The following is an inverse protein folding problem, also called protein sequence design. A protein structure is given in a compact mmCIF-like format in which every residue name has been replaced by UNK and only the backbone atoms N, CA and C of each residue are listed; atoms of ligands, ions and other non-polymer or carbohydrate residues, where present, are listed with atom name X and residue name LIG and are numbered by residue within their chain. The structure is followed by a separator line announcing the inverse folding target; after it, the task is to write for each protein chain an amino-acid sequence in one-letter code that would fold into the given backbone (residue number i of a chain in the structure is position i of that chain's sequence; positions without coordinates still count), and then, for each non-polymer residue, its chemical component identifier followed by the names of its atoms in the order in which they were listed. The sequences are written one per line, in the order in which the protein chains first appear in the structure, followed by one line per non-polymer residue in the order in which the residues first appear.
data_IF_974622490252
#
_entry.id   IF_974622490252
#
_cell.length_a   1.000
_cell.length_b   1.000
_cell.length_c   1.000
_cell.angle_alpha   90.00
_cell.angle_beta   90.00
_cell.angle_gamma   90.00
#
_symmetry.space_group_name_H-M   'P 1'
#
loop_
_entity.id
_entity.type
_entity.pdbx_description
1 polymer ?
#
# COMPACT_ATOMS: atom_id res chain seq x y z
N UNK A 1 -24.58 -61.92 62.54
CA UNK A 1 -24.87 -60.03 62.97
C UNK A 1 -23.56 -59.49 62.88
N UNK A 2 -22.28 -59.96 63.28
CA UNK A 2 -21.08 -58.91 63.32
C UNK A 2 -20.85 -58.95 61.78
N UNK A 3 -20.75 -59.98 60.84
CA UNK A 3 -20.46 -59.76 59.37
C UNK A 3 -21.10 -58.74 58.63
N UNK A 4 -22.93 -58.42 58.60
CA UNK A 4 -23.22 -57.81 58.19
C UNK A 4 -22.95 -56.47 58.14
N UNK A 5 -22.62 -55.75 59.91
CA UNK A 5 -22.28 -54.97 60.17
C UNK A 5 -21.55 -54.34 59.05
N UNK A 6 -20.00 -55.10 59.42
CA UNK A 6 -18.80 -54.72 58.85
C UNK A 6 -18.32 -54.67 57.73
N UNK A 7 -19.78 -55.71 56.94
CA UNK A 7 -19.65 -55.16 55.04
C UNK A 7 -20.40 -53.61 55.00
N UNK A 8 -21.41 -53.16 55.88
CA UNK A 8 -21.95 -52.38 55.72
C UNK A 8 -21.03 -51.15 55.88
N UNK A 9 -20.47 -50.78 57.08
CA UNK A 9 -19.33 -50.02 57.57
C UNK A 9 -18.13 -50.02 56.60
N UNK A 10 -18.21 -51.34 55.49
CA UNK A 10 -16.87 -51.24 54.47
C UNK A 10 -17.81 -50.47 52.94
N UNK A 11 -18.80 -50.71 53.01
CA UNK A 11 -19.71 -50.04 52.18
C UNK A 11 -19.85 -48.29 52.17
N UNK A 12 -20.25 -47.86 53.29
CA UNK A 12 -19.72 -46.72 53.83
C UNK A 12 -18.57 -46.03 53.62
N UNK A 13 -17.64 -46.34 53.68
CA UNK A 13 -15.74 -46.17 53.74
C UNK A 13 -15.68 -46.31 52.44
N UNK A 14 -15.87 -46.52 51.66
CA UNK A 14 -15.83 -47.02 49.96
C UNK A 14 -16.57 -45.56 49.59
N UNK A 15 -17.80 -45.74 50.01
CA UNK A 15 -19.26 -44.66 49.02
C UNK A 15 -18.25 -43.24 49.56
N UNK A 16 -17.26 -42.67 51.26
CA UNK A 16 -17.11 -42.19 51.40
C UNK A 16 -15.66 -41.45 50.83
N UNK A 17 -15.09 -42.22 50.27
CA UNK A 17 -13.46 -42.49 49.72
C UNK A 17 -14.20 -42.11 48.12
N UNK A 18 -15.42 -42.44 47.69
CA UNK A 18 -15.58 -42.08 46.05
C UNK A 18 -15.81 -40.83 46.06
N UNK A 19 -16.81 -40.74 46.95
CA UNK A 19 -17.30 -39.07 47.10
C UNK A 19 -16.19 -37.95 47.49
N UNK A 20 -15.39 -38.74 48.41
CA UNK A 20 -13.99 -37.27 48.40
C UNK A 20 -13.49 -36.93 46.98
N UNK A 21 -13.45 -38.46 46.37
CA UNK A 21 -12.43 -38.78 44.93
C UNK A 21 -13.06 -37.38 44.21
N UNK A 22 -14.87 -37.56 44.04
CA UNK A 22 -15.46 -37.40 43.11
C UNK A 22 -15.22 -35.49 43.53
N UNK A 23 -15.53 -35.16 44.81
CA UNK A 23 -15.68 -33.45 44.93
C UNK A 23 -13.79 -33.12 44.90
N UNK A 24 -12.94 -33.92 44.65
CA UNK A 24 -11.62 -33.19 44.60
C UNK A 24 -11.40 -33.64 42.70
N UNK A 25 -12.03 -34.41 42.08
CA UNK A 25 -11.80 -34.17 40.79
C UNK A 25 -13.01 -33.04 40.11
N UNK A 26 -13.99 -32.61 40.66
CA UNK A 26 -15.11 -31.27 40.60
C UNK A 26 -14.15 -30.30 41.42
N UNK A 27 -13.54 -30.49 41.86
CA UNK A 27 -13.01 -28.58 42.03
C UNK A 27 -11.69 -28.63 41.74
N UNK A 28 -10.94 -29.32 41.18
CA UNK A 28 -9.96 -29.86 39.95
C UNK A 28 -10.51 -29.26 38.43
N UNK A 29 -11.48 -29.78 38.33
CA UNK A 29 -12.07 -28.54 36.88
C UNK A 29 -12.73 -27.68 36.97
N UNK A 30 -13.54 -27.41 38.09
CA UNK A 30 -13.67 -25.70 38.49
C UNK A 30 -12.81 -25.38 38.58
N UNK A 31 -11.20 -25.31 39.13
CA UNK A 31 -10.40 -24.42 39.30
C UNK A 31 -9.53 -24.15 37.83
N UNK A 32 -9.88 -25.23 36.94
CA UNK A 32 -9.21 -25.58 35.24
C UNK A 32 -10.15 -24.39 35.02
N UNK A 33 -11.55 -24.17 35.12
CA UNK A 33 -12.65 -23.55 33.95
C UNK A 33 -12.18 -22.01 34.61
N UNK A 34 -12.12 -22.13 36.07
CA UNK A 34 -12.16 -20.59 36.33
C UNK A 34 -10.60 -19.91 35.93
N UNK A 35 -10.02 -20.80 36.00
CA UNK A 35 -8.22 -20.08 35.46
C UNK A 35 -8.97 -19.77 34.12
N UNK A 36 -9.11 -20.61 32.96
CA UNK A 36 -9.38 -20.68 31.58
C UNK A 36 -10.73 -19.26 31.14
N UNK A 37 -11.64 -19.20 31.86
CA UNK A 37 -12.37 -18.10 31.93
C UNK A 37 -11.55 -17.09 32.41
N UNK A 38 -10.94 -16.72 33.54
CA UNK A 38 -10.18 -15.35 33.63
C UNK A 38 -9.09 -15.28 33.02
N UNK A 39 -8.46 -16.12 31.56
CA UNK A 39 -7.83 -16.01 30.79
C UNK A 39 -8.57 -15.34 29.67
N UNK A 40 -9.34 -16.00 29.38
CA UNK A 40 -10.32 -15.42 27.82
C UNK A 40 -10.97 -13.88 28.67
N UNK A 41 -11.39 -13.59 29.56
CA UNK A 41 -11.42 -12.01 30.06
C UNK A 41 -10.68 -11.48 29.59
N UNK A 42 -9.38 -11.42 29.94
CA UNK A 42 -8.01 -10.79 29.93
C UNK A 42 -7.72 -10.80 28.37
N UNK A 43 -7.89 -11.74 27.78
CA UNK A 43 -7.49 -12.05 26.17
C UNK A 43 -8.79 -11.24 25.10
N UNK A 44 -9.99 -10.89 25.97
CA UNK A 44 -11.11 -10.42 25.35
C UNK A 44 -11.02 -8.72 25.37
N UNK A 45 -10.67 -7.95 26.36
CA UNK A 45 -10.19 -6.87 26.86
C UNK A 45 -8.99 -6.25 26.30
N UNK A 46 -8.32 -7.45 26.12
CA UNK A 46 -6.93 -6.68 25.25
C UNK A 46 -6.97 -6.71 23.73
N UNK A 47 -7.83 -7.74 23.36
CA UNK A 47 -8.22 -7.62 21.94
C UNK A 47 -9.58 -6.39 21.86
N UNK A 48 -10.35 -5.93 22.80
CA UNK A 48 -11.23 -4.81 22.81
C UNK A 48 -10.07 -3.39 22.55
N UNK A 49 -9.36 -3.20 23.55
CA UNK A 49 -8.42 -2.08 23.59
C UNK A 49 -7.67 -2.36 22.13
N UNK A 50 -7.62 -3.42 21.67
CA UNK A 50 -6.46 -2.98 20.50
C UNK A 50 -7.19 -2.70 19.27
N UNK A 51 -8.55 -3.23 19.11
CA UNK A 51 -9.48 -3.17 18.15
C UNK A 51 -9.78 -1.43 17.99
N UNK A 52 -9.91 -0.63 19.51
CA UNK A 52 -10.27 0.50 19.74
C UNK A 52 -9.11 1.93 19.57
N UNK A 53 -7.97 1.08 19.57
CA UNK A 53 -6.99 1.61 18.82
C UNK A 53 -6.62 1.51 17.76
N UNK A 54 -6.73 0.29 16.73
CA UNK A 54 -7.08 0.54 15.33
C UNK A 54 -8.36 1.26 14.98
N UNK A 55 -9.32 1.46 15.21
CA UNK A 55 -10.42 2.10 14.91
C UNK A 55 -9.75 3.56 15.09
N UNK A 56 -9.09 3.98 16.46
CA UNK A 56 -8.46 5.71 16.53
C UNK A 56 -7.93 5.69 14.95
N UNK A 57 -6.58 4.49 14.70
CA UNK A 57 -5.89 5.14 14.37
C UNK A 57 -5.79 5.41 12.77
N UNK A 58 -7.12 4.48 12.05
CA UNK A 58 -7.94 3.89 11.00
C UNK A 58 -8.55 5.63 10.89
N UNK A 59 -9.19 6.12 11.55
CA UNK A 59 -9.91 7.58 11.62
C UNK A 59 -8.45 8.55 11.50
N UNK A 60 -7.46 8.67 12.79
CA UNK A 60 -6.33 9.44 12.07
C UNK A 60 -5.83 9.80 10.54
N UNK A 61 -5.49 8.45 9.93
CA UNK A 61 -5.33 7.74 8.40
C UNK A 61 -6.57 8.49 7.65
N UNK A 62 -7.85 8.19 8.05
CA UNK A 62 -8.38 9.18 7.07
C UNK A 62 -8.43 10.16 6.81
N UNK A 63 -8.42 10.60 8.19
CA UNK A 63 -8.64 12.10 8.27
C UNK A 63 -7.41 12.94 7.39
N UNK A 64 -6.31 12.22 7.62
CA UNK A 64 -5.08 12.56 6.87
C UNK A 64 -5.18 12.62 5.49
N UNK A 65 -6.26 11.90 5.03
CA UNK A 65 -5.78 11.32 3.48
C UNK A 65 -7.00 12.26 2.82
N UNK A 66 -8.19 12.80 3.40
CA UNK A 66 -9.32 13.44 2.96
C UNK A 66 -8.44 15.36 3.19
N UNK A 67 -7.81 15.62 4.34
CA UNK A 67 -7.12 16.74 4.18
C UNK A 67 -6.07 16.91 2.94
N UNK A 68 -5.65 15.84 2.73
CA UNK A 68 -4.29 15.80 1.57
C UNK A 68 -5.30 15.75 0.22
N UNK A 69 -6.24 14.80 0.09
CA UNK A 69 -7.00 15.22 -1.24
C UNK A 69 -7.50 16.67 -1.48
N UNK A 70 -8.16 17.38 -0.78
CA UNK A 70 -8.31 18.44 -0.26
C UNK A 70 -7.60 19.54 -0.98
N UNK A 71 -6.39 19.25 -0.18
CA UNK A 71 -5.17 20.11 -0.72
C UNK A 71 -4.79 19.81 -1.93
N UNK A 72 -4.56 18.82 -2.29
CA UNK A 72 -4.17 18.31 -3.80
C UNK A 72 -5.70 18.91 -4.67
N UNK A 73 -6.78 18.43 -4.59
CA UNK A 73 -8.02 19.52 -5.67
C UNK A 73 -7.72 20.87 -5.05
N UNK A 74 -7.31 21.53 -4.16
CA UNK A 74 -7.26 23.22 -4.16
C UNK A 74 -5.83 23.76 -4.71
N UNK A 75 -5.11 22.41 -5.37
CA UNK A 75 -3.67 22.91 -5.65
C UNK A 75 -3.87 22.98 -7.24
N UNK A 76 -4.41 21.94 -7.86
CA UNK A 76 -5.33 21.36 -8.98
C UNK A 76 -6.33 22.75 -9.54
N UNK A 77 -7.01 22.97 -8.66
CA UNK A 77 -7.72 24.33 -9.24
C UNK A 77 -6.74 25.50 -9.33
N UNK A 78 -6.10 25.81 -8.45
CA UNK A 78 -5.10 26.83 -8.62
C UNK A 78 -4.45 26.67 -9.72
N UNK A 79 -3.64 25.28 -10.46
CA UNK A 79 -3.11 25.27 -11.61
C UNK A 79 -3.90 25.55 -12.75
N UNK A 80 -4.85 25.06 -12.85
CA UNK A 80 -6.25 25.39 -13.77
C UNK A 80 -6.57 26.56 -14.17
N UNK A 81 -6.49 27.89 -12.66
CA UNK A 81 -6.67 29.14 -13.11
C UNK A 81 -5.36 30.23 -13.57
N UNK A 82 -4.22 29.49 -12.70
CA UNK A 82 -3.06 30.13 -13.56
C UNK A 82 -2.88 29.62 -15.19
N UNK A 83 -3.43 28.46 -15.81
CA UNK A 83 -3.19 28.19 -16.86
C UNK A 83 -4.44 29.16 -17.91
N UNK A 84 -5.48 29.10 -17.18
CA UNK A 84 -6.61 30.35 -18.00
C UNK A 84 -5.63 31.91 -17.86
N UNK A 85 -4.94 32.29 -16.98
CA UNK A 85 -4.50 33.56 -16.91
C UNK A 85 -3.42 33.79 -17.91
N UNK A 86 -2.66 32.18 -18.24
CA UNK A 86 -1.19 32.69 -19.46
C UNK A 86 -2.10 32.59 -20.56
N UNK A 87 -3.53 31.94 -20.78
CA UNK A 87 -4.21 31.87 -21.72
C UNK A 87 -4.47 33.14 -22.34
N UNK A 88 -4.90 33.66 -21.20
CA UNK A 88 -4.98 35.07 -21.15
C UNK A 88 -4.17 36.36 -21.38
N UNK A 89 -3.30 35.81 -21.56
CA UNK A 89 -1.93 36.78 -21.42
C UNK A 89 -1.04 36.16 -22.63
N UNK A 90 -1.31 35.44 -23.47
CA UNK A 90 -0.97 34.65 -24.86
C UNK A 90 -2.22 36.01 -25.30
N UNK A 91 -3.20 35.27 -25.64
CA UNK A 91 -4.33 36.28 -26.48
C UNK A 91 -3.83 37.43 -26.61
N UNK A 92 -3.79 38.32 -25.32
CA UNK A 92 -3.62 40.02 -25.32
C UNK A 92 -2.22 40.35 -25.87
N UNK A 93 -1.22 39.31 -25.57
CA UNK A 93 -0.10 39.60 -26.08
C UNK A 93 -0.17 39.48 -27.55
N UNK A 94 -0.35 38.59 -28.10
CA UNK A 94 -1.33 38.54 -29.91
C UNK A 94 -1.72 39.73 -30.28
N UNK A 95 -3.39 40.18 -29.37
CA UNK A 95 -4.03 40.89 -30.17
C UNK A 95 -4.25 41.96 -29.56
N UNK A 96 -3.34 42.59 -28.56
CA UNK A 96 -3.51 43.77 -27.47
C UNK A 96 -4.52 44.49 -27.39
N UNK A 97 -6.07 43.95 -27.45
CA UNK A 97 -7.29 43.99 -26.97
C UNK A 97 -7.07 44.30 -25.68
N UNK A 98 -7.33 45.10 -24.70
CA UNK A 98 -7.62 45.64 -23.57
C UNK A 98 -8.58 44.94 -23.02
N UNK A 99 -9.72 45.20 -23.91
CA UNK A 99 -11.55 45.05 -23.84
C UNK A 99 -11.88 43.53 -23.37
N UNK A 100 -11.11 42.95 -24.44
CA UNK A 100 -11.43 41.05 -24.42
C UNK A 100 -10.57 41.25 -23.24
N UNK A 101 -9.52 40.92 -22.96
CA UNK A 101 -8.61 40.99 -21.58
C UNK A 101 -9.82 40.95 -20.69
N UNK A 102 -10.28 42.07 -20.19
CA UNK A 102 -11.20 43.07 -18.98
C UNK A 102 -12.09 41.99 -18.59
N UNK A 103 -12.55 41.74 -19.94
CA UNK A 103 -14.17 40.66 -20.06
C UNK A 103 -13.79 39.46 -20.03
N UNK A 104 -12.82 39.03 -20.29
CA UNK A 104 -12.74 37.43 -20.02
C UNK A 104 -11.99 37.16 -18.15
N UNK A 105 -11.43 38.14 -17.87
CA UNK A 105 -11.13 38.01 -16.56
C UNK A 105 -12.47 38.14 -15.83
N UNK A 106 -13.00 39.06 -15.63
CA UNK A 106 -14.45 39.52 -15.21
C UNK A 106 -14.93 38.08 -15.10
N UNK A 107 -14.99 37.16 -16.62
CA UNK A 107 -16.11 35.83 -15.90
C UNK A 107 -15.36 35.08 -15.46
N UNK A 108 -13.99 35.18 -15.41
CA UNK A 108 -13.04 34.00 -14.55
C UNK A 108 -13.64 34.34 -13.06
N UNK A 109 -13.66 36.06 -12.50
CA UNK A 109 -13.39 36.09 -11.15
C UNK A 109 -15.10 35.76 -10.55
N UNK A 110 -15.87 35.74 -11.71
CA UNK A 110 -17.37 35.42 -11.33
C UNK A 110 -17.71 34.46 -10.90
N UNK A 111 -17.12 33.35 -12.18
CA UNK A 111 -17.40 31.88 -11.65
C UNK A 111 -16.65 31.40 -10.52
N UNK A 112 -15.16 31.99 -10.32
CA UNK A 112 -15.04 31.85 -8.87
C UNK A 112 -15.01 32.09 -7.67
N UNK A 113 -16.03 33.46 -7.71
CA UNK A 113 -17.00 34.20 -6.60
C UNK A 113 -18.00 33.76 -6.69
N UNK A 114 -18.65 32.86 -7.68
CA UNK A 114 -19.93 32.22 -7.64
C UNK A 114 -20.14 30.69 -7.11
N UNK A 115 -19.25 30.04 -6.88
CA UNK A 115 -18.78 29.00 -6.23
C UNK A 115 -17.69 29.33 -4.82
N UNK A 116 -17.58 30.79 -3.84
CA UNK A 116 -17.26 31.21 -2.85
C UNK A 116 -18.62 31.02 -1.67
N UNK A 117 -18.73 30.78 -0.78
CA UNK A 117 -19.51 31.00 0.48
C UNK A 117 -18.46 32.27 1.36
N UNK A 118 -19.64 33.24 2.06
CA UNK A 118 -19.27 34.33 2.34
C UNK A 118 -19.04 33.54 4.02
N UNK A 119 -17.78 33.60 4.63
CA UNK A 119 -17.41 32.86 5.85
C UNK A 119 -17.05 34.64 6.84
N UNK A 120 -17.30 33.95 7.70
CA UNK A 120 -17.04 35.21 9.14
C UNK A 120 -14.87 35.40 8.95
N UNK A 121 -14.70 36.67 8.96
CA UNK A 121 -13.57 37.10 8.93
C UNK A 121 -12.74 36.14 10.45
N UNK A 122 -13.42 35.48 11.43
CA UNK A 122 -13.06 34.62 12.31
C UNK A 122 -12.43 33.81 11.37
N UNK A 123 -13.45 32.78 11.20
CA UNK A 123 -13.41 31.57 10.40
C UNK A 123 -12.03 31.85 9.20
N UNK A 124 -12.34 32.43 8.67
CA UNK A 124 -11.50 32.53 7.32
C UNK A 124 -9.68 32.64 8.25
N UNK A 125 -9.30 33.44 8.98
CA UNK A 125 -8.17 33.02 9.49
C UNK A 125 -7.94 31.90 10.51
N UNK A 126 -8.86 31.42 10.85
CA UNK A 126 -8.48 29.96 11.29
C UNK A 126 -8.35 28.76 9.88
N UNK A 127 -8.87 29.00 9.15
CA UNK A 127 -8.88 27.80 8.06
C UNK A 127 -7.41 28.25 7.41
N UNK A 128 -7.35 29.62 7.23
CA UNK A 128 -5.52 29.97 6.34
C UNK A 128 -4.48 29.54 7.47
N UNK A 129 -4.87 29.54 8.90
CA UNK A 129 -3.58 29.06 9.34
C UNK A 129 -3.84 27.53 9.56
N UNK A 130 -4.89 26.31 9.85
CA UNK A 130 -4.98 25.07 9.59
C UNK A 130 -3.96 25.20 8.16
N UNK A 131 -4.94 26.01 6.88
CA UNK A 131 -3.78 25.28 5.77
C UNK A 131 -2.17 25.25 5.76
N UNK A 132 -1.82 27.07 6.04
CA UNK A 132 -0.39 26.47 6.34
C UNK A 132 0.64 25.74 7.17
N UNK A 133 -0.36 25.43 8.17
CA UNK A 133 0.25 24.35 8.90
C UNK A 133 0.32 23.03 8.07
N UNK A 134 -0.76 22.70 7.31
CA UNK A 134 -0.95 21.38 6.91
C UNK A 134 0.16 21.56 5.38
N UNK A 135 0.30 22.72 5.09
CA UNK A 135 1.41 22.76 4.03
C UNK A 135 2.60 22.58 4.23
N UNK A 136 2.68 23.15 5.48
CA UNK A 136 4.68 22.92 6.20
C UNK A 136 4.81 21.28 6.69
N UNK A 137 3.49 20.53 6.78
CA UNK A 137 3.44 19.40 7.83
C UNK A 137 3.70 18.36 5.96
N UNK A 138 3.19 18.75 5.20
CA UNK A 138 3.31 17.96 3.46
C UNK A 138 5.06 18.27 3.14
N UNK A 139 5.25 19.62 3.02
CA UNK A 139 6.35 19.97 2.98
C UNK A 139 7.45 19.16 3.24
N UNK A 140 7.75 18.98 4.50
CA UNK A 140 8.67 17.93 5.60
C UNK A 140 8.44 16.52 5.43
N UNK A 141 7.43 16.10 4.76
CA UNK A 141 6.89 14.80 4.59
C UNK A 141 7.41 14.14 3.15
N UNK A 142 6.81 14.75 2.70
CA UNK A 142 7.75 14.99 1.10
C UNK A 142 9.18 14.95 0.97
N UNK A 143 9.73 15.77 1.49
CA UNK A 143 11.39 15.90 1.55
C UNK A 143 11.81 14.45 2.04
N UNK A 144 11.39 14.01 3.03
CA UNK A 144 12.05 12.74 3.37
C UNK A 144 11.34 11.94 2.19
N UNK A 145 10.68 11.52 1.86
CA UNK A 145 10.10 10.77 0.46
C UNK A 145 11.22 11.17 -0.63
N UNK A 146 11.21 12.00 -0.84
CA UNK A 146 11.99 12.73 -2.08
C UNK A 146 13.80 11.63 -1.89
N UNK A 147 13.96 12.32 -0.66
CA UNK A 147 15.23 11.54 -0.28
C UNK A 147 15.27 9.97 -0.37
N UNK A 148 14.35 9.04 0.08
CA UNK A 148 14.26 7.96 0.29
C UNK A 148 13.94 7.90 -1.13
N UNK A 149 13.10 8.22 -1.99
CA UNK A 149 13.35 7.90 -3.36
C UNK A 149 14.31 8.03 -4.19
N UNK A 150 15.04 9.38 -3.88
CA UNK A 150 16.57 9.37 -4.93
C UNK A 150 17.51 8.07 -4.17
N UNK A 151 17.28 8.02 -2.97
CA UNK A 151 18.25 6.87 -2.48
C UNK A 151 18.20 5.54 -2.90
N UNK A 152 16.88 5.50 -3.13
CA UNK A 152 16.04 3.83 -3.56
C UNK A 152 16.42 3.95 -5.32
N UNK A 153 16.81 4.88 -6.04
CA UNK A 153 17.12 4.86 -7.48
C UNK A 153 18.46 4.75 -7.35
N UNK A 154 19.46 5.45 -6.58
CA UNK A 154 20.70 4.99 -6.26
C UNK A 154 21.33 3.77 -6.34
N UNK A 155 20.32 3.40 -5.12
CA UNK A 155 20.72 1.81 -5.15
C UNK A 155 19.98 0.89 -6.38
N UNK A 156 19.10 1.07 -7.00
CA UNK A 156 18.43 0.03 -7.92
C UNK A 156 19.74 0.45 -9.51
N UNK A 157 20.05 1.83 -9.52
CA UNK A 157 21.54 1.98 -10.54
C UNK A 157 22.82 1.37 -10.00
N UNK A 158 22.98 1.10 -9.07
CA UNK A 158 23.64 0.21 -8.07
C UNK A 158 23.58 -1.20 -8.51
N UNK A 159 22.49 -1.72 -8.99
CA UNK A 159 22.73 -2.92 -8.74
C UNK A 159 23.35 -3.63 -10.47
N UNK A 160 24.07 -4.63 -10.09
CA UNK A 160 24.47 -4.89 -11.42
C UNK A 160 23.25 -5.49 -12.42
N UNK A 161 23.32 -5.19 -13.42
CA UNK A 161 22.71 -5.69 -14.63
C UNK A 161 22.70 -7.14 -14.72
N UNK A 162 21.38 -7.88 -14.76
CA UNK A 162 21.21 -9.35 -14.29
C UNK A 162 22.08 -9.95 -15.14
N UNK A 163 22.94 -10.82 -15.13
CA UNK A 163 23.77 -11.49 -15.92
C UNK A 163 22.96 -12.65 -16.88
N UNK A 164 23.12 -11.86 -18.50
CA UNK A 164 22.57 -12.58 -19.44
C UNK A 164 22.52 -14.13 -19.58
N UNK A 165 21.37 -15.03 -19.63
CA UNK A 165 22.13 -16.20 -19.55
C UNK A 165 22.54 -16.77 -20.19
N UNK A 166 23.57 -17.57 -20.20
CA UNK A 166 24.39 -18.00 -21.57
C UNK A 166 23.94 -18.76 -22.91
N UNK A 167 23.75 -18.29 -23.65
CA UNK A 167 22.66 -19.40 -24.61
C UNK A 167 23.57 -20.32 -25.16
N UNK A 168 22.65 -21.67 -25.64
CA UNK A 168 23.43 -22.60 -26.48
C UNK A 168 22.98 -22.75 -27.62
N UNK A 169 23.42 -23.73 -28.23
CA UNK A 169 22.93 -24.03 -29.47
C UNK A 169 21.60 -25.19 -29.35
N UNK A 170 20.49 -24.47 -29.88
CA UNK A 170 19.24 -25.22 -30.16
C UNK A 170 18.70 -24.48 -29.53
N UNK A 171 18.76 -23.33 -28.56
CA UNK A 171 17.89 -22.79 -27.43
C UNK A 171 17.27 -21.97 -28.57
N UNK A 172 15.55 -21.86 -28.05
CA UNK A 172 14.45 -20.88 -28.50
C UNK A 172 15.22 -19.35 -28.38
N UNK A 173 15.59 -18.44 -29.03
CA UNK A 173 15.61 -16.98 -28.80
C UNK A 173 14.57 -15.80 -29.71
N UNK A 174 14.89 -15.25 -28.88
CA UNK A 174 13.92 -13.60 -29.40
C UNK A 174 14.52 -12.33 -29.31
N UNK A 175 14.69 -11.71 -30.49
CA UNK A 175 15.21 -10.62 -30.65
C UNK A 175 14.72 -9.30 -29.65
N UNK A 176 15.50 -9.05 -28.77
CA UNK A 176 15.04 -7.66 -27.50
C UNK A 176 14.15 -6.64 -28.51
N UNK A 177 14.25 -6.65 -29.60
CA UNK A 177 13.41 -5.93 -30.04
C UNK A 177 11.84 -6.41 -31.09
N UNK A 178 12.11 -7.55 -30.85
CA UNK A 178 11.51 -8.91 -32.28
C UNK A 178 10.52 -9.47 -31.32
N UNK A 179 9.57 -9.67 -32.04
CA UNK A 179 8.03 -10.86 -31.79
C UNK A 179 8.46 -12.48 -31.79
N UNK A 180 9.51 -12.20 -33.18
CA UNK A 180 9.58 -13.71 -33.70
C UNK A 180 10.66 -14.50 -32.74
N UNK A 181 10.57 -15.39 -32.66
CA UNK A 181 11.24 -16.58 -32.15
C UNK A 181 11.85 -17.92 -33.18
N UNK A 182 12.88 -17.77 -32.81
CA UNK A 182 14.06 -18.58 -33.55
C UNK A 182 14.63 -19.31 -32.36
N UNK A 183 15.35 -20.73 -33.16
CA UNK A 183 16.17 -21.56 -32.74
C UNK A 183 17.54 -21.28 -33.17
N UNK A 184 18.47 -21.31 -32.33
CA UNK A 184 20.32 -20.77 -32.72
C UNK A 184 20.75 -22.45 -33.39
N UNK A 185 20.83 -22.25 -34.77
CA UNK A 185 21.42 -23.39 -34.97
C UNK A 185 23.28 -23.64 -34.84
N UNK A 186 24.17 -22.13 -34.46
CA UNK A 186 25.25 -22.33 -34.44
C UNK A 186 25.62 -20.93 -34.09
N UNK A 187 26.53 -21.11 -32.79
CA UNK A 187 27.10 -19.77 -32.43
C UNK A 187 28.76 -19.61 -32.96
N UNK A 188 29.00 -18.90 -33.95
CA UNK A 188 30.17 -17.88 -34.15
C UNK A 188 30.78 -17.30 -33.31
N UNK A 189 31.80 -17.73 -32.23
CA UNK A 189 33.03 -16.36 -31.31
C UNK A 189 31.41 -15.60 -30.72
N UNK A 190 30.88 -14.99 -31.04
CA UNK A 190 30.33 -14.01 -30.75
C UNK A 190 28.76 -13.56 -31.46
N UNK A 191 28.38 -14.17 -32.36
CA UNK A 191 26.96 -13.96 -33.39
C UNK A 191 26.44 -15.41 -33.20
N UNK A 192 25.68 -15.40 -33.26
CA UNK A 192 24.38 -16.43 -33.57
C UNK A 192 23.96 -16.57 -34.48
N UNK A 193 23.68 -17.60 -35.50
CA UNK A 193 23.19 -18.05 -36.38
C UNK A 193 21.75 -18.66 -35.93
N UNK A 194 20.20 -17.48 -36.39
CA UNK A 194 18.71 -17.56 -35.77
C UNK A 194 18.68 -18.07 -36.93
N UNK A 195 17.34 -19.21 -36.99
CA UNK A 195 16.69 -19.93 -37.68
C UNK A 195 15.10 -19.27 -36.86
N UNK A 196 14.33 -18.47 -38.08
CA UNK A 196 13.06 -18.42 -37.71
C UNK A 196 12.22 -19.33 -38.38
N UNK A 197 12.64 -20.46 -38.92
CA UNK A 197 11.82 -21.47 -39.62
C UNK A 197 11.70 -20.68 -41.25
N UNK A 198 11.51 -19.48 -41.64
CA UNK A 198 11.38 -19.29 -42.89
C UNK A 198 12.69 -18.40 -43.75
N UNK A 199 13.37 -17.95 -42.59
CA UNK A 199 14.98 -17.65 -43.03
C UNK A 199 16.16 -17.84 -42.35
N UNK A 200 16.79 -17.35 -42.37
CA UNK A 200 18.04 -17.92 -41.23
C UNK A 200 18.31 -16.28 -41.29
N UNK A 201 19.03 -15.87 -40.12
CA UNK A 201 19.87 -13.97 -39.81
C UNK A 201 20.84 -14.71 -38.61
N UNK A 202 22.01 -13.97 -39.21
CA UNK A 202 23.09 -13.23 -37.83
C UNK A 202 23.04 -12.49 -36.82
N UNK A 203 23.02 -12.74 -36.09
CA UNK A 203 22.48 -11.46 -34.82
C UNK A 203 23.93 -11.97 -33.60
N UNK A 204 23.69 -10.65 -33.33
CA UNK A 204 24.25 -10.82 -32.14
C UNK A 204 24.32 -11.64 -30.49
N UNK A 205 25.28 -11.97 -30.01
CA UNK A 205 24.45 -12.97 -28.97
C UNK A 205 23.96 -11.93 -27.87
N UNK A 206 24.31 -10.54 -27.90
CA UNK A 206 24.05 -10.06 -26.60
C UNK A 206 22.52 -9.02 -27.21
N UNK A 207 22.18 -9.54 -28.25
CA UNK A 207 20.70 -8.54 -28.52
C UNK A 207 19.53 -9.78 -28.60
N UNK A 208 19.97 -11.31 -28.37
CA UNK A 208 19.03 -12.38 -27.88
C UNK A 208 18.80 -12.50 -26.85
N UNK A 209 17.36 -12.49 -26.09
CA UNK A 209 16.62 -13.28 -25.45
C UNK A 209 15.98 -14.72 -25.03
N UNK A 210 16.55 -15.19 -24.22
CA UNK A 210 16.54 -16.23 -23.66
C UNK A 210 14.71 -17.09 -23.77
N UNK A 211 14.08 -17.39 -24.77
CA UNK A 211 12.81 -17.74 -24.43
C UNK A 211 12.43 -19.21 -23.78
N UNK A 212 13.12 -20.23 -24.40
CA UNK A 212 12.92 -21.22 -23.57
C UNK A 212 14.21 -22.15 -24.17
N UNK A 213 15.18 -22.49 -22.56
CA UNK A 213 16.21 -23.34 -22.77
C UNK A 213 16.27 -24.67 -23.55
N UNK A 214 17.11 -25.30 -24.60
CA UNK A 214 16.64 -26.84 -24.69
C UNK A 214 16.74 -27.64 -23.28
N UNK A 215 15.90 -28.61 -22.63
CA UNK A 215 16.13 -29.31 -21.61
C UNK A 215 17.54 -30.23 -21.79
#
# INVERSE_FOLDING_TARGET
PYGLINRAKKKIEKGKVRFDRTIAKLQKERSKLEKTEQSLKVNERKKQSEAEKLEEINAKIQKKLESYQELYDSNQRLIYLGQKIDDLSEKYFNNKQKRDLMNELFKIVQIENSKRKKVSVKQKKAEKAKEKQVKLEVEKSVEVIRKKKKAAKKKEALKPPTPKPTLKVGDRVRLEDGRAVGSIDSIEKNKAIVNYGMFTTKVSLEQLELVEAIK
#
